data_IF_369444817269
#
_entry.id   IF_369444817269
#
_cell.length_a   1.000
_cell.length_b   1.000
_cell.length_c   1.000
_cell.angle_alpha   90.00
_cell.angle_beta   90.00
_cell.angle_gamma   90.00
#
_symmetry.space_group_name_H-M   'P 1'
#
loop_
_entity.id
_entity.type
_entity.pdbx_description
1 polymer ?
#
# COMPACT_ATOMS: atom_id res chain seq x y z
N UNK A 1 -0.02 1.95 24.58
CA UNK A 1 -0.50 0.84 23.32
C UNK A 1 1.05 -0.29 23.44
N UNK A 2 0.21 -1.51 22.80
CA UNK A 2 1.10 -2.31 22.34
C UNK A 2 0.80 -3.92 21.45
N UNK A 3 1.23 -4.10 20.53
CA UNK A 3 1.27 -5.03 19.82
C UNK A 3 2.41 -5.93 19.91
N UNK A 4 2.33 -7.16 19.33
CA UNK A 4 3.24 -7.94 19.03
C UNK A 4 2.40 -8.78 17.73
N UNK A 5 3.73 -9.37 16.74
CA UNK A 5 3.21 -9.86 15.78
C UNK A 5 4.01 -11.02 15.67
N UNK A 6 3.85 -12.41 15.07
CA UNK A 6 4.62 -13.49 14.48
C UNK A 6 4.96 -13.38 13.03
N UNK A 7 3.73 -12.16 12.39
CA UNK A 7 3.93 -12.02 11.13
C UNK A 7 5.06 -10.73 10.86
N UNK A 8 6.64 -10.77 11.29
CA UNK A 8 7.05 -9.79 11.58
C UNK A 8 7.25 -9.46 9.90
N UNK A 9 7.49 -10.44 9.09
CA UNK A 9 8.65 -10.28 7.84
C UNK A 9 7.11 -9.09 7.08
N UNK A 10 5.88 -9.61 6.86
CA UNK A 10 4.90 -9.11 6.51
C UNK A 10 5.18 -7.54 6.92
N UNK A 11 5.25 -6.61 8.11
CA UNK A 11 5.79 -5.28 8.68
C UNK A 11 6.93 -5.00 7.81
N UNK A 12 7.86 -6.27 7.87
CA UNK A 12 9.50 -5.80 7.19
C UNK A 12 9.13 -5.17 5.64
N UNK A 13 8.11 -6.02 4.81
CA UNK A 13 7.88 -5.95 3.44
C UNK A 13 6.76 -4.88 3.20
N UNK A 14 5.81 -4.92 4.05
CA UNK A 14 5.25 -3.45 4.06
C UNK A 14 6.31 -2.19 4.18
N UNK A 15 6.85 -1.55 5.23
CA UNK A 15 7.60 -0.77 4.95
C UNK A 15 8.71 -0.49 4.04
N UNK A 16 9.02 -1.94 3.67
CA UNK A 16 10.04 -1.97 2.03
C UNK A 16 9.53 -1.23 1.02
N UNK A 17 8.03 -1.31 0.94
CA UNK A 17 7.28 -0.96 -0.04
C UNK A 17 7.14 0.80 0.42
N UNK A 18 6.62 1.21 1.45
CA UNK A 18 6.49 2.51 1.88
C UNK A 18 7.44 3.34 1.68
N UNK A 19 8.97 3.01 1.88
CA UNK A 19 9.99 3.82 2.06
C UNK A 19 10.29 4.28 -0.01
N UNK A 20 9.60 4.07 -0.15
CA UNK A 20 9.62 4.40 -1.69
C UNK A 20 8.76 5.49 -2.27
N UNK A 21 7.86 5.42 -1.39
CA UNK A 21 6.52 6.54 -1.83
C UNK A 21 6.42 7.63 -0.58
N UNK A 22 6.83 7.23 0.81
CA UNK A 22 6.67 8.21 1.57
C UNK A 22 7.72 8.28 2.42
N UNK A 23 7.94 9.60 2.73
CA UNK A 23 9.13 9.84 4.02
C UNK A 23 8.50 9.98 5.56
N UNK A 24 8.14 11.41 5.74
CA UNK A 24 7.52 11.23 7.46
C UNK A 24 5.94 11.11 7.56
N UNK A 25 6.06 10.17 8.29
CA UNK A 25 4.25 9.85 8.58
C UNK A 25 3.59 9.86 9.99
N UNK A 26 2.76 10.06 9.96
CA UNK A 26 1.54 9.85 10.52
C UNK A 26 1.45 8.20 10.99
N UNK A 27 1.30 7.33 11.83
CA UNK A 27 1.15 5.80 12.25
C UNK A 27 -0.23 6.52 13.54
N UNK A 28 -1.51 6.33 13.06
CA UNK A 28 -2.46 5.73 13.93
C UNK A 28 -2.89 4.58 14.40
N UNK A 29 -2.65 4.36 16.27
CA UNK A 29 -2.86 3.22 17.03
C UNK A 29 -4.09 3.41 17.24
N UNK A 30 -5.62 2.80 17.04
CA UNK A 30 -6.86 2.86 17.46
C UNK A 30 -7.39 1.71 18.42
N UNK A 31 -8.28 1.63 19.28
CA UNK A 31 -8.86 0.28 19.37
C UNK A 31 -9.03 -1.11 18.79
N UNK A 32 -9.59 -0.41 17.22
CA UNK A 32 -9.43 -1.07 15.96
C UNK A 32 -8.39 -2.00 15.25
N UNK A 33 -7.19 -1.02 15.07
CA UNK A 33 -5.86 -1.46 15.08
C UNK A 33 -5.18 -0.31 14.35
N UNK A 34 -4.18 -0.72 13.57
CA UNK A 34 -3.08 0.48 13.40
C UNK A 34 -3.47 0.95 11.70
N UNK A 35 -3.12 2.18 11.62
CA UNK A 35 -3.63 2.60 10.07
C UNK A 35 -2.03 3.46 9.88
N UNK A 36 -2.33 3.86 8.40
CA UNK A 36 -1.19 4.96 7.87
C UNK A 36 -2.42 5.07 6.92
N UNK A 37 -2.85 6.67 6.95
CA UNK A 37 -3.65 7.35 5.82
C UNK A 37 -3.18 8.77 5.53
N UNK A 38 -2.39 8.91 4.31
CA UNK A 38 -1.74 9.94 3.59
C UNK A 38 -1.43 9.63 2.23
N UNK A 39 -1.15 11.18 1.82
CA UNK A 39 -0.90 11.58 0.19
C UNK A 39 0.53 11.42 0.35
N UNK A 40 0.76 10.96 -0.80
CA UNK A 40 2.21 11.34 -1.45
C UNK A 40 2.38 12.81 -1.73
N UNK A 41 4.07 12.83 -1.39
CA UNK A 41 4.15 14.38 -1.79
C UNK A 41 4.05 15.14 -3.02
N UNK A 42 3.89 14.55 -4.42
CA UNK A 42 3.01 14.71 -5.17
C UNK A 42 1.50 15.38 -4.78
N UNK A 43 0.83 14.58 -4.26
CA UNK A 43 -0.41 14.73 -3.75
C UNK A 43 -1.24 14.17 -5.16
N UNK A 44 -0.37 12.96 -5.34
CA UNK A 44 -1.36 12.53 -7.08
C UNK A 44 -1.33 11.10 -6.52
N UNK A 45 -0.95 10.41 -5.33
CA UNK A 45 -1.74 9.27 -4.82
C UNK A 45 -2.46 9.71 -3.18
N UNK A 46 -2.84 8.44 -2.64
CA UNK A 46 -3.36 8.37 -1.55
C UNK A 46 -3.07 7.06 -1.08
N UNK A 47 -2.37 7.17 -0.08
CA UNK A 47 -1.80 5.72 1.32
C UNK A 47 -3.25 5.55 1.97
N UNK A 48 -3.97 4.24 1.80
CA UNK A 48 -4.67 3.75 2.95
C UNK A 48 -4.12 2.12 3.66
N UNK A 49 -3.71 1.90 4.63
CA UNK A 49 -2.83 1.06 4.93
C UNK A 49 -3.99 0.63 6.32
N UNK A 50 -4.39 -0.58 6.56
CA UNK A 50 -5.40 -0.70 8.01
C UNK A 50 -4.66 -1.95 7.76
N UNK A 51 -4.63 -2.12 9.51
CA UNK A 51 -3.56 -3.55 10.02
C UNK A 51 -4.68 -3.36 11.48
N UNK A 52 -5.85 -4.81 11.09
CA UNK A 52 -6.25 -5.05 12.25
C UNK A 52 -6.10 -5.76 13.52
N UNK A 53 -6.51 -5.13 14.55
CA UNK A 53 -6.25 -5.32 15.88
C UNK A 53 -6.07 -7.36 15.82
N UNK A 54 -7.06 -7.00 15.68
CA UNK A 54 -8.28 -9.12 15.79
C UNK A 54 -6.62 -10.02 14.84
N UNK A 55 -5.82 -9.56 14.51
CA UNK A 55 -4.89 -10.10 13.58
C UNK A 55 -3.49 -10.49 13.71
N UNK A 56 -3.69 -9.58 15.55
CA UNK A 56 -2.07 -9.49 15.82
C UNK A 56 -2.17 -10.55 17.06
N UNK A 57 -1.27 -10.80 17.47
CA UNK A 57 -1.10 -12.06 18.69
C UNK A 57 -1.07 -11.36 20.29
N UNK A 58 -0.81 -10.10 20.02
CA UNK A 58 -1.70 -8.98 21.29
C UNK A 58 -1.52 -7.86 20.58
N UNK A 59 -2.77 -6.88 20.85
CA UNK A 59 -3.34 -5.68 20.42
C UNK A 59 -3.84 -5.06 21.85
N UNK A 60 -3.12 -3.83 22.13
CA UNK A 60 -3.40 -3.49 23.15
C UNK A 60 -3.52 -1.86 22.95
N UNK A 61 -4.60 -1.20 22.97
CA UNK A 61 -4.67 0.32 22.81
C UNK A 61 -5.95 1.17 23.73
N UNK A 62 -5.52 1.28 24.76
CA UNK A 62 -6.47 2.16 25.67
C UNK A 62 -6.70 3.29 25.79
N UNK A 63 -6.89 4.19 24.77
CA UNK A 63 -7.16 5.53 24.26
C UNK A 63 -7.66 5.30 22.92
N UNK A 64 -8.18 6.35 22.70
CA UNK A 64 -9.12 6.38 21.72
C UNK A 64 -7.95 6.29 20.16
N UNK A 65 -7.09 6.56 20.34
CA UNK A 65 -6.33 7.18 18.98
C UNK A 65 -4.74 7.69 19.76
N UNK A 66 -3.93 7.22 19.39
CA UNK A 66 -2.29 7.33 19.48
C UNK A 66 -1.83 7.41 18.35
N UNK A 67 -1.06 8.62 18.04
CA UNK A 67 -0.44 9.01 16.99
C UNK A 67 1.25 9.23 16.88
N UNK A 68 1.82 8.35 16.02
CA UNK A 68 3.08 8.31 16.53
C UNK A 68 3.76 8.71 15.30
N UNK A 69 4.44 9.83 14.63
CA UNK A 69 5.11 10.40 13.62
C UNK A 69 6.32 9.67 13.65
N UNK A 70 6.59 9.20 12.22
CA UNK A 70 7.93 8.81 11.83
C UNK A 70 8.31 8.59 10.72
N UNK A 71 9.69 8.55 10.48
CA UNK A 71 10.45 8.64 8.88
C UNK A 71 10.30 6.99 8.43
N UNK A 72 9.74 6.63 7.46
CA UNK A 72 9.53 5.18 7.17
C UNK A 72 10.79 4.79 6.54
N UNK A 73 11.84 5.49 5.91
CA UNK A 73 12.87 4.89 5.86
C UNK A 73 14.16 4.48 6.65
N UNK A 74 13.84 5.37 7.99
CA UNK A 74 14.82 4.96 8.97
C UNK A 74 14.13 4.19 9.83
N UNK A 75 12.79 3.63 9.55
CA UNK A 75 11.82 2.51 10.46
C UNK A 75 12.15 0.96 9.74
N UNK A 76 12.43 1.46 8.47
CA UNK A 76 12.81 0.05 7.92
C UNK A 76 14.07 -0.38 7.80
N UNK A 77 14.83 0.72 8.19
CA UNK A 77 16.32 0.71 8.97
C UNK A 77 16.35 -0.48 9.59
N UNK A 78 15.59 -0.38 10.58
CA UNK A 78 15.56 -1.41 11.99
C UNK A 78 14.73 -2.69 11.65
N UNK A 79 13.45 -2.65 10.91
CA UNK A 79 12.85 -3.37 10.56
C UNK A 79 13.35 -4.50 9.54
N UNK A 80 14.48 -3.94 8.75
CA UNK A 80 15.40 -4.63 7.66
C UNK A 80 16.03 -5.76 8.26
N UNK A 81 16.19 -5.63 9.49
CA UNK A 81 16.71 -7.11 10.32
C UNK A 81 15.94 -8.57 10.80
N UNK A 82 15.01 -8.31 10.53
CA UNK A 82 13.28 -9.23 10.60
C UNK A 82 13.88 -9.85 9.37
N UNK A 83 13.95 -11.81 10.37
CA UNK A 83 14.08 -12.96 9.11
C UNK A 83 12.71 -13.69 9.55
N UNK A 84 12.40 -14.66 8.63
CA UNK A 84 11.29 -15.33 9.18
C UNK A 84 11.12 -16.17 10.05
N UNK A 85 10.03 -16.15 10.76
CA UNK A 85 9.75 -16.92 12.71
C UNK A 85 10.35 -15.51 13.40
N UNK A 86 10.67 -14.50 13.15
CA UNK A 86 10.94 -13.45 14.03
C UNK A 86 9.44 -13.15 14.28
N UNK A 87 9.76 -12.78 15.92
CA UNK A 87 8.77 -12.06 16.61
C UNK A 87 9.23 -10.63 17.08
N UNK A 88 8.16 -9.95 16.04
CA UNK A 88 7.83 -8.45 16.10
C UNK A 88 6.93 -8.26 17.59
N UNK A 89 7.45 -6.66 18.38
CA UNK A 89 6.60 -6.00 19.39
C UNK A 89 6.87 -4.81 19.21
N UNK A 90 5.89 -4.06 19.30
CA UNK A 90 5.88 -2.36 19.44
C UNK A 90 5.20 -1.91 20.66
N UNK A 91 5.68 -1.01 21.38
CA UNK A 91 4.92 -0.65 22.72
C UNK A 91 5.51 0.83 22.21
N UNK A 92 4.51 1.30 22.91
CA UNK A 92 4.84 3.18 22.95
C UNK A 92 4.37 3.35 24.54
N UNK A 93 4.65 3.95 25.28
CA UNK A 93 4.85 4.19 26.73
C UNK A 93 4.59 5.87 26.41
N UNK A 94 5.73 6.49 25.75
CA UNK A 94 5.84 8.02 25.68
C UNK A 94 5.34 8.77 24.28
N UNK A 95 5.12 9.81 24.90
CA UNK A 95 4.90 10.38 23.23
C UNK A 95 6.45 10.89 22.56
N UNK A 96 7.52 10.33 23.17
CA UNK A 96 8.83 10.82 22.44
C UNK A 96 9.45 9.49 21.60
N UNK A 97 8.86 8.26 21.93
CA UNK A 97 9.65 7.02 21.81
C UNK A 97 8.82 6.00 21.53
N UNK A 98 8.97 5.42 20.81
CA UNK A 98 8.57 4.08 20.08
C UNK A 98 9.59 3.01 20.65
N UNK A 99 9.09 1.66 21.00
CA UNK A 99 9.91 0.93 21.76
C UNK A 99 9.70 -0.51 20.66
N UNK A 100 10.80 -1.18 19.69
CA UNK A 100 10.53 -1.75 18.76
C UNK A 100 11.52 -2.96 19.17
N UNK A 101 10.77 -4.64 19.68
CA UNK A 101 11.21 -5.33 19.92
C UNK A 101 11.40 -6.47 18.64
N UNK A 102 12.51 -6.87 18.43
CA UNK A 102 12.45 -7.84 17.27
C UNK A 102 13.30 -9.82 17.80
N UNK A 103 12.78 -9.87 17.95
CA UNK A 103 12.84 -11.58 18.92
C UNK A 103 12.85 -12.74 17.89
N UNK A 104 14.48 -13.58 17.53
CA UNK A 104 14.08 -14.67 16.89
C UNK A 104 14.85 -16.04 18.20
N UNK A 105 13.92 -17.10 17.84
CA UNK A 105 13.96 -18.21 18.40
C UNK A 105 15.17 -18.55 17.98
N UNK A 106 14.77 -18.85 16.44
CA UNK A 106 15.79 -19.64 15.90
C UNK A 106 17.58 -19.39 16.42
N UNK A 107 18.01 -17.93 16.69
CA UNK A 107 18.93 -17.49 16.71
C UNK A 107 19.19 -17.14 18.24
N UNK A 108 18.65 -17.63 18.53
CA UNK A 108 18.90 -17.20 20.35
C UNK A 108 18.61 -15.47 20.72
N UNK A 109 18.39 -14.72 19.91
CA UNK A 109 18.25 -13.10 20.13
C UNK A 109 17.47 -12.63 20.18
N UNK A 110 17.41 -11.41 21.03
CA UNK A 110 16.17 -10.36 21.20
C UNK A 110 16.89 -8.94 21.20
N UNK A 111 16.30 -8.16 19.84
CA UNK A 111 16.99 -6.80 19.51
C UNK A 111 16.12 -5.52 19.91
N UNK A 112 16.37 -4.70 20.98
CA UNK A 112 15.59 -3.62 21.35
C UNK A 112 16.10 -2.23 20.71
N UNK A 113 15.28 -2.04 20.00
CA UNK A 113 15.52 -0.38 19.27
C UNK A 113 14.23 0.53 20.08
N UNK A 114 14.72 1.98 20.14
CA UNK A 114 14.26 3.32 20.82
C UNK A 114 13.94 4.13 19.35
N UNK A 115 12.75 4.43 18.59
CA UNK A 115 12.61 4.77 17.66
C UNK A 115 12.20 6.24 18.09
N UNK A 116 12.95 7.43 18.22
CA UNK A 116 12.67 9.11 17.93
C UNK A 116 10.95 9.60 17.62
N UNK A 117 10.14 9.98 18.01
CA UNK A 117 9.17 10.10 17.15
C UNK A 117 9.31 11.26 16.66
N UNK A 118 8.85 11.80 15.45
CA UNK A 118 8.41 13.27 15.17
C UNK A 118 7.30 13.76 15.50
N UNK A 119 7.07 14.61 15.72
CA UNK A 119 5.96 15.71 15.77
C UNK A 119 5.49 16.38 13.96
N UNK A 120 4.73 15.40 13.84
CA UNK A 120 4.07 15.89 12.38
C UNK A 120 2.82 16.61 12.54
N UNK A 121 3.18 18.17 12.08
CA UNK A 121 1.44 18.29 12.04
C UNK A 121 1.05 18.25 10.47
N UNK A 122 0.16 17.25 10.73
CA UNK A 122 -0.84 16.95 9.04
C UNK A 122 -2.39 16.73 9.37
N UNK A 123 -2.70 16.96 8.42
CA UNK A 123 -4.28 17.03 8.26
C UNK A 123 -4.99 15.99 8.09
N UNK A 124 -6.24 15.71 9.32
CA UNK A 124 -6.75 14.79 9.02
C UNK A 124 -7.21 14.39 7.56
N UNK A 125 -6.85 13.08 6.49
CA UNK A 125 -7.10 12.56 5.83
C UNK A 125 -8.51 11.75 5.51
N UNK A 126 -9.37 12.20 5.11
CA UNK A 126 -10.54 11.53 4.83
C UNK A 126 -10.30 10.60 3.12
N UNK A 127 -10.45 8.80 3.89
CA UNK A 127 -10.47 7.83 2.00
C UNK A 127 -11.71 7.98 1.88
N UNK A 128 -11.70 8.83 0.03
CA UNK A 128 -12.69 8.47 -0.57
C UNK A 128 -13.78 7.67 -0.56
N UNK A 129 -14.94 7.66 -0.10
CA UNK A 129 -15.81 6.36 -0.40
C UNK A 129 -15.73 6.28 -1.63
N UNK A 130 -16.03 5.08 -2.19
CA UNK A 130 -15.90 4.35 -3.10
C UNK A 130 -17.47 3.84 -3.65
N UNK A 131 -17.96 4.49 -4.77
CA UNK A 131 -19.05 3.88 -5.04
C UNK A 131 -18.81 3.12 -6.65
N UNK A 132 -20.13 1.89 -6.56
CA UNK A 132 -20.22 0.92 -7.79
C UNK A 132 -19.10 0.78 -8.58
N UNK A 133 -18.38 0.07 -7.90
CA UNK A 133 -16.41 -0.63 -8.38
C UNK A 133 -16.86 -1.19 -9.15
N UNK A 134 -15.84 -1.77 -10.23
CA UNK A 134 -15.44 -2.99 -10.79
C UNK A 134 -14.25 -3.45 -9.81
N UNK A 135 -14.03 -4.86 -9.35
CA UNK A 135 -12.51 -5.72 -9.17
C UNK A 135 -11.93 -6.53 -10.07
N UNK A 136 -11.13 -6.48 -10.52
CA UNK A 136 -10.24 -7.71 -11.35
C UNK A 136 -9.00 -8.17 -10.41
N UNK A 137 -9.03 -9.15 -9.70
CA UNK A 137 -7.89 -9.34 -9.05
C UNK A 137 -7.02 -10.30 -10.61
N UNK A 138 -5.69 -9.99 -10.36
CA UNK A 138 -4.80 -10.58 -11.13
C UNK A 138 -3.69 -11.20 -10.31
N UNK A 139 -2.72 -12.01 -10.79
CA UNK A 139 -1.29 -12.43 -10.30
C UNK A 139 -0.24 -11.20 -10.25
N UNK A 140 -0.05 -10.86 -9.10
CA UNK A 140 0.30 -9.85 -8.64
C UNK A 140 1.89 -9.24 -9.71
N UNK A 141 2.67 -10.68 -9.47
CA UNK A 141 4.19 -10.37 -10.67
C UNK A 141 3.67 -10.22 -12.01
N UNK A 142 2.22 -10.65 -13.12
CA UNK A 142 2.11 -10.59 -14.17
C UNK A 142 1.59 -9.23 -14.41
N UNK A 143 0.48 -8.60 -13.13
CA UNK A 143 0.59 -6.87 -13.49
C UNK A 143 1.66 -6.24 -13.12
N UNK A 144 2.65 -6.19 -12.43
CA UNK A 144 3.81 -5.64 -12.15
C UNK A 144 4.62 -5.93 -13.43
N UNK A 145 4.61 -7.10 -13.92
CA UNK A 145 5.18 -7.66 -15.36
C UNK A 145 4.92 -6.21 -16.25
N UNK A 146 3.58 -6.13 -16.49
CA UNK A 146 2.97 -5.66 -17.22
C UNK A 146 2.91 -3.85 -17.03
N UNK A 147 2.98 -3.62 -16.50
CA UNK A 147 2.91 -2.27 -15.92
C UNK A 147 4.67 -1.85 -16.27
N UNK A 148 5.82 -2.69 -15.71
CA UNK A 148 7.00 -2.35 -16.22
C UNK A 148 7.42 -2.74 -17.67
N UNK A 149 7.19 -3.67 -18.55
CA UNK A 149 6.93 -3.69 -19.92
C UNK A 149 6.42 -2.43 -20.62
N UNK A 150 5.38 -1.62 -20.10
CA UNK A 150 4.71 -0.64 -20.71
C UNK A 150 5.21 0.57 -20.38
N UNK A 151 5.85 0.44 -19.44
CA UNK A 151 6.60 1.99 -19.28
C UNK A 151 7.78 1.91 -19.56
N UNK A 152 8.57 1.04 -20.15
CA UNK A 152 9.55 0.94 -21.31
C UNK A 152 8.95 1.74 -22.90
N UNK A 153 8.00 1.60 -22.63
CA UNK A 153 7.07 2.44 -24.11
C UNK A 153 6.75 3.98 -23.54
N UNK A 154 6.32 3.67 -22.84
CA UNK A 154 5.65 5.43 -23.13
C UNK A 154 5.23 5.57 -20.95
N UNK A 155 4.89 6.79 -20.44
CA UNK A 155 4.71 7.33 -19.11
C UNK A 155 3.28 6.71 -18.62
N UNK A 156 2.22 6.78 -19.84
CA UNK A 156 0.93 6.64 -19.32
C UNK A 156 0.04 5.35 -19.43
N UNK A 157 -0.94 4.44 -19.17
CA UNK A 157 -1.29 3.21 -19.87
C UNK A 157 -2.98 3.87 -19.20
N UNK A 158 -3.71 3.83 -20.73
CA UNK A 158 -5.17 3.68 -20.72
C UNK A 158 -5.50 2.28 -19.46
N UNK A 159 -6.26 2.18 -19.11
CA UNK A 159 -7.42 0.79 -18.30
C UNK A 159 -8.42 1.46 -18.13
N UNK A 160 -9.04 0.06 -19.22
CA UNK A 160 -10.43 -0.31 -19.75
C UNK A 160 -11.20 -1.36 -19.25
N UNK A 161 -11.86 -1.30 -18.51
CA UNK A 161 -12.55 -2.36 -17.77
C UNK A 161 -14.15 -2.22 -18.68
N UNK A 162 -14.45 -3.54 -19.70
CA UNK A 162 -15.71 -3.32 -20.36
C UNK A 162 -16.05 -5.07 -20.49
N UNK A 163 -17.48 -5.43 -20.33
CA UNK A 163 -18.22 -6.93 -20.78
C UNK A 163 -16.54 -7.62 -19.64
N UNK A 164 -16.86 -8.64 -20.07
CA UNK A 164 -15.98 -9.70 -19.55
C UNK A 164 -14.08 -9.68 -20.21
N UNK A 165 -13.20 -8.02 -20.18
CA UNK A 165 -12.26 -7.82 -20.83
C UNK A 165 -11.66 -6.97 -19.59
N UNK A 166 -10.41 -6.76 -19.51
CA UNK A 166 -9.85 -5.76 -19.26
C UNK A 166 -8.65 -5.36 -20.27
N UNK A 167 -8.74 -4.39 -20.93
CA UNK A 167 -7.87 -3.53 -21.65
C UNK A 167 -6.88 -2.92 -20.79
N UNK A 168 -5.21 -3.09 -21.18
CA UNK A 168 -4.21 -2.43 -20.63
C UNK A 168 -3.57 -1.89 -22.36
N UNK A 169 -3.88 -0.09 -22.10
CA UNK A 169 -2.92 0.16 -23.72
C UNK A 169 -1.85 1.23 -22.83
N UNK A 170 -0.97 0.91 -23.78
CA UNK A 170 -0.02 1.92 -23.56
C UNK A 170 0.80 2.54 -24.80
N UNK A 171 0.49 3.95 -25.47
CA UNK A 171 1.22 4.46 -26.20
C UNK A 171 2.79 4.78 -26.50
N UNK A 172 3.74 4.88 -27.23
CA UNK A 172 4.81 5.09 -26.75
C UNK A 172 5.44 5.77 -28.15
N UNK A 173 6.69 6.26 -27.97
CA UNK A 173 7.24 7.13 -29.21
C UNK A 173 7.52 6.36 -30.31
N UNK A 174 7.80 4.78 -29.81
CA UNK A 174 8.26 3.98 -31.41
C UNK A 174 7.34 2.96 -31.03
N UNK A 175 6.63 2.44 -30.11
CA UNK A 175 5.73 1.71 -30.27
C UNK A 175 4.53 1.48 -29.08
N UNK A 176 3.48 0.99 -30.06
CA UNK A 176 2.40 0.99 -29.21
C UNK A 176 2.19 -0.40 -28.37
N UNK A 177 1.27 -0.93 -27.28
CA UNK A 177 1.44 -2.02 -27.22
C UNK A 177 -0.04 -1.81 -26.26
N UNK A 178 -0.89 -3.18 -26.60
CA UNK A 178 -2.30 -3.59 -25.66
C UNK A 178 -1.82 -5.03 -25.47
N UNK A 179 -2.69 -5.10 -24.41
CA UNK A 179 -2.90 -6.58 -23.52
C UNK A 179 -4.37 -6.03 -22.83
N UNK A 180 -5.00 -7.86 -23.52
CA UNK A 180 -6.16 -8.07 -23.47
C UNK A 180 -6.26 -8.93 -22.13
N UNK A 181 -7.01 -8.85 -20.56
CA UNK A 181 -7.09 -9.94 -20.16
C UNK A 181 -9.10 -10.74 -19.96
N UNK A 182 -8.71 -11.67 -19.59
CA UNK A 182 -10.37 -12.08 -19.56
C UNK A 182 -10.43 -12.38 -18.16
N UNK A 183 -11.88 -11.96 -17.86
CA UNK A 183 -12.63 -11.28 -16.34
C UNK A 183 -13.35 -12.79 -16.43
N UNK A 184 -13.87 -13.22 -15.39
CA UNK A 184 -15.18 -13.92 -14.79
C UNK A 184 -16.42 -12.86 -15.26
N UNK A 185 -16.44 -11.75 -14.27
CA UNK A 185 -17.35 -11.12 -14.23
C UNK A 185 -18.02 -10.14 -15.10
N UNK A 186 -19.22 -9.87 -15.75
CA UNK A 186 -19.63 -8.78 -16.61
C UNK A 186 -19.40 -7.61 -15.80
N UNK A 187 -19.43 -5.92 -16.34
CA UNK A 187 -18.99 -5.05 -16.17
C UNK A 187 -19.55 -3.88 -17.38
N UNK A 188 -19.98 -2.64 -16.95
CA UNK A 188 -19.68 -1.92 -17.71
C UNK A 188 -18.58 -1.05 -18.14
N UNK A 189 -18.46 -0.56 -19.29
CA UNK A 189 -17.42 0.07 -19.62
C UNK A 189 -16.99 1.52 -18.55
N UNK A 190 -15.72 1.15 -17.88
CA UNK A 190 -14.88 2.32 -17.18
C UNK A 190 -13.51 2.22 -18.12
N UNK A 191 -13.04 3.25 -18.38
CA UNK A 191 -11.81 3.60 -19.19
C UNK A 191 -11.44 5.16 -18.62
N UNK A 192 -9.85 4.60 -17.79
CA UNK A 192 -9.05 5.79 -16.95
C UNK A 192 -7.45 5.89 -17.53
N UNK A 193 -6.61 7.05 -17.59
CA UNK A 193 -5.63 7.05 -18.01
C UNK A 193 -4.99 7.36 -16.83
N UNK A 194 -3.72 6.54 -16.77
CA UNK A 194 -2.42 6.83 -15.33
C UNK A 194 -1.44 6.49 -15.69
N UNK A 195 -0.92 7.27 -14.54
CA UNK A 195 0.56 7.20 -14.88
C UNK A 195 1.39 5.71 -13.98
N UNK A 196 2.19 5.54 -15.43
CA UNK A 196 2.94 4.23 -15.25
C UNK A 196 4.13 3.99 -14.74
N UNK A 197 4.65 4.97 -13.77
CA UNK A 197 5.60 6.52 -13.08
C UNK A 197 4.86 5.38 -11.39
N UNK A 198 3.74 5.83 -11.08
CA UNK A 198 3.27 5.49 -10.22
C UNK A 198 2.72 4.14 -10.10
N UNK A 199 2.05 3.26 -10.88
CA UNK A 199 2.18 1.78 -10.73
C UNK A 199 3.21 1.46 -11.00
N UNK A 200 4.42 1.17 -11.52
CA UNK A 200 5.59 0.30 -11.25
C UNK A 200 6.11 0.83 -10.14
N UNK A 201 5.54 1.70 -9.05
CA UNK A 201 6.03 2.24 -7.38
C UNK A 201 5.42 1.23 -6.62
N UNK A 202 3.82 1.35 -7.24
CA UNK A 202 3.00 0.25 -5.90
C UNK A 202 3.00 -0.94 -6.31
N UNK A 203 3.49 -1.75 -7.87
CA UNK A 203 3.55 -2.63 -7.85
C UNK A 203 4.87 -3.49 -7.30
N UNK A 204 5.72 -2.83 -6.89
CA UNK A 204 6.37 -3.71 -5.37
C UNK A 204 5.99 -4.13 -4.24
N UNK A 205 4.96 -3.66 -4.29
CA UNK A 205 3.91 -4.85 -3.57
C UNK A 205 3.73 -6.02 -4.00
N UNK A 206 4.11 -6.68 -4.62
CA UNK A 206 4.04 -7.91 -5.64
C UNK A 206 5.35 -8.90 -4.56
N UNK A 207 5.78 -8.42 -3.79
CA UNK A 207 6.79 -8.96 -2.88
C UNK A 207 5.82 -9.40 -1.49
N UNK A 208 4.95 -8.85 -1.22
CA UNK A 208 4.25 -9.18 -0.31
C UNK A 208 3.28 -10.13 -0.49
N UNK A 209 2.43 -9.80 -1.69
CA UNK A 209 1.44 -10.62 -1.66
C UNK A 209 1.03 -11.29 -3.30
N UNK A 210 0.72 -12.38 -3.11
CA UNK A 210 0.22 -13.33 -4.82
C UNK A 210 -0.52 -12.58 -5.64
N UNK A 211 -1.28 -11.68 -5.15
CA UNK A 211 -2.26 -11.45 -5.87
C UNK A 211 -2.48 -9.90 -5.68
N UNK A 212 -3.25 -8.96 -6.64
CA UNK A 212 -3.30 -7.60 -6.54
C UNK A 212 -4.99 -7.45 -6.93
N UNK A 213 -5.77 -6.77 -6.64
CA UNK A 213 -6.85 -6.03 -6.81
C UNK A 213 -7.06 -4.95 -7.36
N UNK A 214 -7.29 -5.29 -8.88
CA UNK A 214 -7.19 -3.64 -9.52
C UNK A 214 -8.95 -3.09 -8.83
N UNK A 215 -9.39 -2.26 -8.60
CA UNK A 215 -10.48 -1.67 -8.24
C UNK A 215 -10.76 -0.62 -9.14
N UNK A 216 -11.54 -0.20 -9.83
CA UNK A 216 -11.86 0.99 -10.92
C UNK A 216 -13.42 1.25 -10.47
N UNK A 217 -14.04 2.46 -9.97
CA UNK A 217 -15.14 3.07 -9.95
C UNK A 217 -15.51 3.81 -11.15
N UNK A 218 -17.48 3.88 -10.85
CA UNK A 218 -18.14 4.36 -12.79
C UNK A 218 -17.89 6.05 -12.77
N UNK A 219 -17.20 6.59 -11.34
CA UNK A 219 -17.18 8.19 -11.47
C UNK A 219 -15.58 8.18 -12.15
N UNK A 220 -14.94 7.15 -12.24
CA UNK A 220 -13.56 6.98 -13.08
C UNK A 220 -12.36 8.23 -12.48
N UNK A 221 -12.35 7.94 -10.92
CA UNK A 221 -12.15 9.52 -10.22
C UNK A 221 -10.63 8.80 -9.88
N UNK A 222 -10.06 7.51 -9.78
CA UNK A 222 -9.09 6.66 -8.79
C UNK A 222 -9.07 5.65 -9.50
N UNK A 223 -8.28 4.77 -9.94
CA UNK A 223 -7.71 3.39 -9.92
C UNK A 223 -6.90 3.10 -8.17
N UNK A 224 -7.64 2.40 -8.05
CA UNK A 224 -6.99 1.37 -6.48
C UNK A 224 -6.58 0.35 -7.21
N UNK A 225 -5.03 0.02 -6.09
CA UNK A 225 -4.66 -1.35 -6.42
C UNK A 225 -3.85 -1.42 -4.53
N UNK A 226 -5.01 -2.83 -4.39
CA UNK A 226 -5.01 -3.47 -3.15
C UNK A 226 -4.06 -4.58 -3.34
N UNK A 227 -3.51 -4.83 -2.01
CA UNK A 227 -2.74 -5.68 -1.47
C UNK A 227 -3.31 -6.13 -0.30
N UNK A 228 -3.14 -7.46 0.14
CA UNK A 228 -2.95 -7.85 1.36
C UNK A 228 -2.17 -8.25 2.00
N UNK A 229 -1.96 -7.54 3.80
CA UNK A 229 -0.45 -7.35 4.38
C UNK A 229 -0.85 -8.90 4.95
N UNK A 230 -0.39 -10.15 4.71
CA UNK A 230 -0.56 -11.34 4.92
C UNK A 230 -2.00 -11.17 5.19
N UNK A 231 -2.00 -12.29 6.81
CA UNK A 231 -3.32 -12.07 7.35
C UNK A 231 -3.40 -10.82 8.00
N UNK A 232 -2.82 -10.11 8.43
CA UNK A 232 -2.90 -8.64 9.27
C UNK A 232 -4.07 -7.77 8.76
N UNK A 233 -4.02 -7.59 7.37
CA UNK A 233 -4.94 -6.20 6.49
C UNK A 233 -4.70 -6.07 5.56
N UNK A 234 -4.90 -4.90 5.07
CA UNK A 234 -4.87 -4.74 3.82
C UNK A 234 -4.01 -2.80 3.53
N UNK A 235 -3.15 -3.05 2.20
CA UNK A 235 -2.80 -1.92 1.56
C UNK A 235 -3.19 -1.79 0.63
N UNK A 236 -3.86 -0.04 0.25
CA UNK A 236 -4.35 0.29 -1.11
C UNK A 236 -3.69 1.11 -1.04
N UNK A 237 -3.64 1.78 -2.30
CA UNK A 237 -2.93 2.89 -3.53
C UNK A 237 -3.82 3.68 -4.04
N UNK A 238 -4.71 4.51 -3.98
CA UNK A 238 -5.42 5.05 -4.38
C UNK A 238 -4.33 6.25 -5.60
N UNK A 239 -4.70 6.05 -6.92
CA UNK A 239 -3.66 7.25 -7.72
C UNK A 239 -5.01 7.63 -8.67
N UNK A 240 -5.05 9.17 -8.74
CA UNK A 240 -5.91 10.17 -9.16
C UNK A 240 -5.93 9.71 -10.82
N UNK A 241 -7.13 9.27 -11.78
CA UNK A 241 -6.94 9.86 -13.29
C UNK A 241 -6.44 10.82 -13.80
N UNK A 242 -5.57 10.78 -14.74
CA UNK A 242 -5.52 11.91 -15.30
C UNK A 242 -6.77 12.21 -16.45
N UNK A 243 -6.42 13.35 -16.56
CA UNK A 243 -7.64 14.44 -17.19
C UNK A 243 -7.16 14.22 -18.90
N UNK A 244 -7.70 13.69 -19.85
CA UNK A 244 -7.61 13.78 -21.50
C UNK A 244 -7.89 15.02 -21.93
N UNK A 245 -6.48 15.63 -22.58
CA UNK A 245 -6.45 16.89 -23.37
C UNK A 245 -7.91 17.03 -24.08
N UNK A 246 -8.96 16.22 -24.13
CA UNK A 246 -9.64 15.88 -24.95
C UNK A 246 -10.69 16.49 -24.44
N UNK A 247 -11.07 16.68 -23.06
CA UNK A 247 -11.90 17.25 -22.08
C UNK A 247 -11.79 18.67 -21.49
N UNK A 248 -11.02 19.14 -21.89
CA UNK A 248 -10.41 20.68 -21.52
C UNK A 248 -11.28 21.74 -22.95
#
# INVERSE_FOLDING_TARGET
>A
MKLVSIQASAFKSTFEVLKDILNDVNVYFRPTGMYIVTLDTARTSLIDMFLAADNFEEYSCDQEEIIAGINISNTFKLLKTITNNDVLQIEINSKEYMDIKITSETKKTSSKFQLKLLDINESHIEVPEIHMSTVTTLPSSDFQRLCRDMYNLGSEIEITREGKSLRLACEGDFANQETFIECPEESQKITGLYSLKYLNIFTKATSMCASVQIIQETGNRFLILKYNVANLGELKFYLATKVSEDQL
#
